data_IF_230886630082
#
_entry.id   IF_230886630082
#
_cell.length_a   1.000
_cell.length_b   1.000
_cell.length_c   1.000
_cell.angle_alpha   90.00
_cell.angle_beta   90.00
_cell.angle_gamma   90.00
#
_symmetry.space_group_name_H-M   'P 1'
#
loop_
_entity.id
_entity.type
_entity.pdbx_description
1 polymer ?
#
# COMPACT_ATOMS: atom_id res chain seq x y z
N UNK A 1 -15.30 -4.57 12.64
CA UNK A 1 -16.09 -3.82 11.36
C UNK A 1 -16.97 -4.90 10.71
N UNK A 2 -17.78 -4.67 10.21
CA UNK A 2 -18.56 -5.39 9.47
C UNK A 2 -18.19 -4.74 7.96
N UNK A 3 -18.70 -5.66 6.80
CA UNK A 3 -17.88 -6.11 5.63
C UNK A 3 -18.35 -4.53 4.83
N UNK A 4 -20.06 -3.87 4.80
CA UNK A 4 -20.14 -2.11 4.65
C UNK A 4 -19.23 -1.03 5.12
N UNK A 5 -18.69 -1.06 6.36
CA UNK A 5 -17.86 0.09 7.06
C UNK A 5 -16.45 -0.35 6.17
N UNK A 6 -15.93 -1.62 6.14
CA UNK A 6 -14.69 -2.26 5.56
C UNK A 6 -14.95 -1.19 4.05
N UNK A 7 -16.22 -1.48 3.67
CA UNK A 7 -16.39 -1.07 1.86
C UNK A 7 -16.09 0.35 1.92
N UNK A 8 -16.65 1.07 3.24
CA UNK A 8 -16.85 2.73 2.87
C UNK A 8 -15.40 2.59 3.11
N UNK A 9 -14.83 2.38 3.93
CA UNK A 9 -13.09 2.97 4.00
C UNK A 9 -12.51 2.68 2.57
N UNK A 10 -12.65 1.83 1.75
CA UNK A 10 -12.18 1.34 0.99
C UNK A 10 -12.23 2.45 -0.16
N UNK A 11 -13.80 2.43 -0.10
CA UNK A 11 -14.37 3.48 -1.42
C UNK A 11 -13.81 5.07 -1.20
N UNK A 12 -13.36 5.26 0.39
CA UNK A 12 -12.83 6.14 0.58
C UNK A 12 -11.63 7.01 -0.05
N UNK A 13 -10.37 5.05 0.25
CA UNK A 13 -9.00 5.27 0.23
C UNK A 13 -8.66 5.71 -1.53
N UNK A 14 -9.67 5.12 -2.58
CA UNK A 14 -9.86 4.81 -3.69
C UNK A 14 -10.00 5.97 -4.23
N UNK A 15 -11.05 7.15 -3.74
CA UNK A 15 -11.16 8.46 -4.14
C UNK A 15 -10.01 9.14 -3.86
N UNK A 16 -9.21 9.11 -2.80
CA UNK A 16 -8.11 10.00 -2.21
C UNK A 16 -7.22 9.38 -3.06
N UNK A 17 -7.09 8.63 -3.77
CA UNK A 17 -5.65 7.51 -4.43
C UNK A 17 -6.43 8.32 -5.86
N UNK A 18 -7.26 8.49 -6.25
CA UNK A 18 -7.86 9.29 -7.66
C UNK A 18 -7.77 10.79 -7.65
N UNK A 19 -8.03 11.62 -6.42
CA UNK A 19 -7.45 12.40 -6.62
C UNK A 19 -5.62 12.60 -6.35
N UNK A 20 -5.05 12.21 -5.86
CA UNK A 20 -3.83 12.06 -5.84
C UNK A 20 -2.75 12.15 -7.05
N UNK A 21 -3.70 11.31 -7.65
CA UNK A 21 -3.29 11.00 -9.30
C UNK A 21 -3.73 12.07 -10.19
N UNK A 22 -4.77 12.52 -9.83
CA UNK A 22 -5.29 13.20 -11.10
C UNK A 22 -6.22 12.67 -11.82
N UNK A 23 -7.03 11.83 -11.40
CA UNK A 23 -7.98 10.75 -11.78
C UNK A 23 -9.30 11.36 -11.68
N UNK A 24 -10.48 10.67 -12.62
CA UNK A 24 -11.72 10.99 -12.21
C UNK A 24 -12.12 10.12 -11.21
N UNK A 25 -12.97 10.56 -10.23
CA UNK A 25 -13.66 9.80 -9.23
C UNK A 25 -13.82 8.43 -9.94
N UNK A 26 -13.91 7.18 -8.51
CA UNK A 26 -14.29 5.66 -9.61
C UNK A 26 -13.47 5.18 -10.34
N UNK A 27 -12.38 5.94 -11.20
CA UNK A 27 -11.44 5.23 -11.71
C UNK A 27 -10.78 4.06 -11.20
N UNK A 28 -10.58 2.81 -11.82
CA UNK A 28 -9.64 1.91 -11.52
C UNK A 28 -8.77 1.99 -10.32
N UNK A 29 -8.31 1.68 -9.14
CA UNK A 29 -6.94 2.34 -8.32
C UNK A 29 -6.37 1.22 -8.31
N UNK A 30 -6.53 0.24 -8.75
CA UNK A 30 -5.57 -1.67 -8.40
C UNK A 30 -4.23 -0.96 -9.01
N UNK A 31 -3.92 -0.54 -9.54
CA UNK A 31 -2.16 -0.19 -10.37
C UNK A 31 -1.56 1.04 -9.35
N UNK A 32 -2.64 2.04 -9.32
CA UNK A 32 -2.13 2.68 -8.07
C UNK A 32 -1.75 2.45 -6.93
N UNK A 33 -2.74 1.16 -5.86
CA UNK A 33 -2.56 0.91 -4.93
C UNK A 33 -1.41 -0.35 -4.78
N UNK A 34 -0.96 -0.61 -6.03
CA UNK A 34 0.08 -1.39 -6.11
C UNK A 34 1.54 -0.91 -6.20
N UNK A 35 1.72 0.52 -7.21
CA UNK A 35 2.73 1.30 -7.17
C UNK A 35 2.77 2.12 -5.83
N UNK A 36 1.93 2.52 -4.91
CA UNK A 36 1.67 2.87 -3.40
C UNK A 36 2.26 1.39 -2.77
N UNK A 37 2.30 0.46 -2.85
CA UNK A 37 2.20 -0.53 -1.89
C UNK A 37 1.15 -1.05 -0.50
N UNK A 38 0.07 0.05 -1.08
CA UNK A 38 -0.39 0.36 0.37
C UNK A 38 -1.29 -1.16 0.55
N UNK A 39 -1.61 -1.14 1.87
CA UNK A 39 -2.27 -2.55 2.54
C UNK A 39 -3.72 -1.81 2.19
N UNK A 40 -4.61 -2.89 1.96
CA UNK A 40 -5.78 -3.01 1.97
C UNK A 40 -6.51 -2.40 3.11
N UNK A 41 -7.55 -1.61 3.13
CA UNK A 41 -8.54 -1.88 4.56
C UNK A 41 -8.55 -2.69 5.23
N UNK A 42 -8.66 -3.70 4.89
CA UNK A 42 -8.96 -5.11 5.97
C UNK A 42 -7.92 -5.04 6.44
N UNK A 43 -6.20 -5.03 6.27
CA UNK A 43 -5.38 -5.45 6.84
C UNK A 43 -4.78 -4.55 7.37
N UNK A 44 -5.08 -3.24 6.96
CA UNK A 44 -4.82 -1.83 8.17
C UNK A 44 -5.63 -1.99 9.23
N UNK A 45 -6.85 -2.54 9.27
CA UNK A 45 -7.84 -2.74 10.43
C UNK A 45 -7.34 -3.55 11.10
N UNK A 46 -7.00 -4.87 10.74
CA UNK A 46 -6.06 -6.06 11.43
C UNK A 46 -4.92 -5.43 11.76
N UNK A 47 -4.11 -4.42 11.83
CA UNK A 47 -2.79 -3.99 12.27
C UNK A 47 -3.22 -3.13 12.96
N UNK A 48 -4.12 -1.95 13.16
CA UNK A 48 -4.53 -0.95 13.95
C UNK A 48 -5.09 -2.30 15.21
N UNK A 49 -6.48 -2.82 15.14
CA UNK A 49 -6.63 -3.41 15.85
C UNK A 49 -5.55 -4.13 16.91
N UNK A 50 -4.61 -4.58 16.56
CA UNK A 50 -3.34 -5.86 17.00
C UNK A 50 -2.33 -4.64 17.67
N UNK A 51 -2.32 -3.24 17.25
CA UNK A 51 -1.64 -2.10 17.64
C UNK A 51 -2.04 -1.98 19.02
N UNK A 52 -3.31 -1.97 19.15
CA UNK A 52 -4.74 -1.02 19.98
C UNK A 52 -4.17 -1.85 21.76
N UNK A 53 -4.80 -3.56 21.06
CA UNK A 53 -4.45 -4.64 21.88
C UNK A 53 -3.24 -4.68 23.04
N UNK A 54 -2.04 -4.51 21.79
CA UNK A 54 -0.63 -4.73 22.26
C UNK A 54 -0.74 -3.39 23.14
N UNK A 55 -0.66 -2.33 23.03
CA UNK A 55 -0.72 -1.20 23.43
C UNK A 55 -1.44 -1.44 24.88
N UNK A 56 -2.67 -1.73 24.54
CA UNK A 56 -3.02 -2.15 25.84
C UNK A 56 -2.73 -3.53 26.87
N UNK A 57 -2.23 -4.09 26.37
CA UNK A 57 -1.65 -4.95 27.37
C UNK A 57 -0.21 -4.86 27.58
N UNK A 58 0.36 -3.56 27.68
CA UNK A 58 1.18 -2.87 28.34
C UNK A 58 0.40 -1.50 28.81
N UNK A 59 -0.03 -1.53 29.15
CA UNK A 59 -0.51 -0.39 29.95
C UNK A 59 -0.58 -0.65 31.60
N UNK A 60 0.34 0.72 32.41
CA UNK A 60 -0.12 0.83 34.10
C UNK A 60 -0.90 0.17 34.43
N UNK A 61 -0.79 -0.74 35.33
CA UNK A 61 -2.20 -1.20 36.44
C UNK A 61 -2.81 0.26 36.88
N UNK A 62 -2.65 1.50 36.94
CA UNK A 62 -3.50 2.54 37.27
C UNK A 62 -4.09 3.15 36.19
N UNK A 63 -3.80 2.84 35.12
CA UNK A 63 -4.11 3.49 33.92
C UNK A 63 -6.08 3.59 33.82
N UNK A 64 -6.98 4.20 33.48
CA UNK A 64 -8.29 4.15 33.61
C UNK A 64 -8.74 2.91 33.07
N UNK A 65 -8.30 2.47 31.49
CA UNK A 65 -8.45 1.79 30.71
C UNK A 65 -8.13 0.22 30.87
N UNK A 66 -6.88 -0.14 31.78
CA UNK A 66 -6.74 -1.00 32.37
C UNK A 66 -7.76 -1.37 33.77
N UNK A 67 -8.18 -0.46 34.49
CA UNK A 67 -9.31 -0.59 35.73
C UNK A 67 -10.93 -0.89 34.66
N UNK A 68 -11.30 0.13 33.64
CA UNK A 68 -12.09 -1.09 32.99
C UNK A 68 -12.25 -2.06 32.07
N UNK A 69 -10.77 -2.19 32.07
CA UNK A 69 -10.81 -3.51 30.94
C UNK A 69 -11.93 -4.80 31.60
N UNK A 70 -11.68 -5.26 32.76
CA UNK A 70 -12.39 -6.01 33.10
C UNK A 70 -14.11 -6.27 33.15
N UNK A 71 -14.44 -4.51 33.10
CA UNK A 71 -15.46 -4.45 32.69
C UNK A 71 -16.47 -4.31 31.69
N UNK A 72 -15.57 -3.57 30.48
CA UNK A 72 -15.29 -3.47 29.15
C UNK A 72 -15.47 -4.89 28.64
N UNK A 73 -14.66 -5.86 28.86
CA UNK A 73 -14.67 -7.75 28.34
C UNK A 73 -16.09 -8.24 28.39
N UNK A 74 -16.39 -8.26 29.89
CA UNK A 74 -18.01 -8.46 30.34
C UNK A 74 -18.59 -8.21 29.80
N UNK A 75 -19.23 -6.93 29.11
CA UNK A 75 -20.43 -6.29 29.06
C UNK A 75 -20.64 -6.86 27.19
N UNK A 76 -22.01 -7.30 27.02
CA UNK A 76 -22.14 -7.66 25.78
C UNK A 76 -22.55 -7.18 24.63
N UNK A 77 -22.22 -5.84 24.68
CA UNK A 77 -22.40 -5.02 24.02
C UNK A 77 -20.73 -4.18 23.62
N UNK A 78 -19.94 -4.93 24.47
CA UNK A 78 -18.72 -4.40 23.81
C UNK A 78 -17.83 -5.11 22.76
N UNK A 79 -17.44 -3.89 22.19
CA UNK A 79 -16.66 -4.30 20.64
C UNK A 79 -15.28 -5.09 21.08
N UNK A 80 -15.00 -5.58 22.16
CA UNK A 80 -13.46 -6.03 22.86
C UNK A 80 -13.14 -7.25 22.24
N UNK A 81 -14.43 -8.50 22.17
CA UNK A 81 -13.88 -9.82 21.58
C UNK A 81 -13.70 -9.85 19.91
N UNK A 82 -14.47 -8.29 19.70
CA UNK A 82 -14.56 -8.28 18.35
C UNK A 82 -13.00 -8.08 17.62
N UNK A 83 -12.16 -6.80 18.61
CA UNK A 83 -11.17 -6.83 18.51
C UNK A 83 -10.11 -7.79 18.73
N UNK A 84 -9.85 -8.87 19.34
CA UNK A 84 -9.53 -9.85 19.94
C UNK A 84 -9.41 -10.70 18.73
N UNK A 85 -10.36 -10.74 17.84
CA UNK A 85 -10.51 -11.84 16.77
C UNK A 85 -9.66 -11.28 15.64
N UNK A 86 -9.01 -10.65 15.69
CA UNK A 86 -8.26 -10.35 13.92
C UNK A 86 -7.23 -11.19 14.19
N UNK A 87 -6.85 -11.68 12.69
CA UNK A 87 -5.89 -12.56 12.14
C UNK A 87 -4.61 -12.74 12.95
N UNK A 88 -4.24 -11.19 12.82
CA UNK A 88 -2.69 -10.61 13.06
C UNK A 88 -2.68 -10.89 14.48
N UNK A 89 -3.89 -10.22 15.43
CA UNK A 89 -3.91 -10.61 17.00
C UNK A 89 -3.42 -12.13 17.25
N UNK A 90 -4.29 -12.40 16.48
CA UNK A 90 -4.82 -14.23 17.08
C UNK A 90 -3.59 -15.01 16.40
N UNK A 91 -2.67 -14.55 15.88
CA UNK A 91 -0.89 -15.08 15.21
C UNK A 91 -0.18 -14.47 16.65
N UNK A 92 -0.36 -13.35 17.75
CA UNK A 92 0.48 -13.44 18.48
C UNK A 92 0.06 -13.65 19.86
N UNK A 93 -1.61 -13.61 20.60
CA UNK A 93 -2.06 -13.81 21.40
C UNK A 93 -2.00 -15.80 21.83
N UNK A 94 -1.64 -15.96 20.71
CA UNK A 94 -0.96 -17.77 20.96
C UNK A 94 0.33 -18.21 21.51
N UNK A 95 0.96 -16.98 21.50
CA UNK A 95 2.44 -16.67 21.85
C UNK A 95 2.10 -16.10 23.22
N UNK A 96 3.26 -16.66 24.45
CA UNK A 96 3.04 -15.99 25.76
C UNK A 96 3.53 -14.74 26.02
N UNK A 97 2.39 -13.16 25.99
CA UNK A 97 2.56 -12.42 25.90
C UNK A 97 3.59 -11.82 26.88
N UNK A 98 3.98 -12.71 27.76
CA UNK A 98 4.54 -11.85 29.16
C UNK A 98 6.01 -11.67 28.09
N UNK A 99 6.31 -12.91 27.12
CA UNK A 99 8.09 -12.69 26.45
C UNK A 99 7.79 -11.98 25.01
N UNK A 100 6.82 -11.12 24.95
CA UNK A 100 6.74 -10.32 23.94
C UNK A 100 7.05 -9.29 23.92
N UNK A 101 8.75 -8.98 23.06
CA UNK A 101 8.82 -7.65 23.29
C UNK A 101 8.07 -6.93 22.01
N UNK A 102 8.60 -5.53 21.85
CA UNK A 102 7.83 -4.70 21.21
C UNK A 102 8.82 -5.06 19.74
N UNK A 103 9.73 -5.48 19.67
CA UNK A 103 10.46 -5.92 18.77
C UNK A 103 10.28 -6.99 17.85
N UNK A 104 9.67 -8.07 18.24
CA UNK A 104 8.48 -9.45 17.63
C UNK A 104 7.31 -9.06 17.19
N UNK A 105 6.70 -7.54 17.86
CA UNK A 105 5.18 -7.23 17.81
C UNK A 105 5.38 -6.61 15.89
N UNK A 106 6.95 -5.38 15.71
CA UNK A 106 7.42 -4.81 14.66
C UNK A 106 7.64 -5.44 13.79
N UNK A 107 8.55 -7.44 13.97
CA UNK A 107 8.88 -8.02 12.98
C UNK A 107 7.27 -8.75 12.36
N UNK A 108 6.81 -9.43 13.73
CA UNK A 108 5.31 -10.00 13.26
C UNK A 108 4.31 -8.95 12.12
N UNK A 109 4.26 -7.80 12.25
CA UNK A 109 3.76 -6.85 11.63
C UNK A 109 4.32 -6.60 10.19
N UNK A 110 5.17 -6.67 10.11
CA UNK A 110 6.21 -6.74 8.51
C UNK A 110 5.88 -7.82 8.16
N UNK A 111 5.93 -8.91 8.77
CA UNK A 111 5.89 -10.62 8.10
C UNK A 111 4.43 -10.42 7.59
N UNK A 112 3.26 -10.30 8.02
CA UNK A 112 2.44 -10.23 7.80
C UNK A 112 1.69 -8.95 6.05
N UNK A 113 2.50 -7.95 6.36
CA UNK A 113 2.80 -7.06 5.21
C UNK A 113 3.44 -7.89 3.99
N UNK A 114 4.45 -8.70 4.34
CA UNK A 114 5.45 -9.19 3.20
C UNK A 114 4.32 -10.29 2.57
N UNK A 115 3.99 -11.02 3.51
CA UNK A 115 2.94 -12.05 3.42
C UNK A 115 1.63 -11.88 2.01
N UNK A 116 0.89 -10.47 2.67
CA UNK A 116 -0.16 -10.15 2.07
C UNK A 116 0.14 -9.33 0.32
N UNK A 117 1.91 -8.77 0.54
CA UNK A 117 2.13 -8.57 -0.52
C UNK A 117 2.07 -10.22 -1.67
N UNK A 118 3.08 -10.64 -1.14
CA UNK A 118 3.94 -11.21 -1.99
C UNK A 118 1.95 -12.35 -2.67
N UNK A 119 1.33 -12.58 -1.73
CA UNK A 119 -0.33 -12.94 -2.14
C UNK A 119 -1.09 -12.02 -3.24
N UNK A 120 -0.86 -10.58 -2.85
CA UNK A 120 -1.50 -9.65 -4.54
C UNK A 120 -0.26 -9.72 -5.35
N UNK A 121 0.78 -10.48 -5.41
CA UNK A 121 1.60 -10.48 -6.57
C UNK A 121 1.43 -11.98 -7.47
N UNK A 122 0.27 -12.84 -6.58
CA UNK A 122 -0.04 -14.12 -7.52
C UNK A 122 -1.31 -14.31 -7.94
N UNK A 123 -1.72 -12.77 -7.67
CA UNK A 123 -3.49 -12.97 -8.04
C UNK A 123 -3.28 -13.13 -9.67
N UNK A 124 -4.34 -14.05 -10.36
CA UNK A 124 -3.96 -14.48 -11.56
C UNK A 124 -4.20 -13.03 -12.93
N UNK A 125 -4.33 -11.68 -12.35
CA UNK A 125 -4.21 -10.71 -13.08
C UNK A 125 -3.29 -9.56 -12.72
N UNK A 126 -2.21 -10.09 -11.54
CA UNK A 126 -1.23 -9.16 -11.62
C UNK A 126 0.04 -9.36 -12.01
N UNK A 127 0.36 -10.40 -13.02
CA UNK A 127 1.50 -10.87 -13.96
C UNK A 127 2.05 -9.55 -14.40
N UNK A 128 1.47 -8.93 -14.84
CA UNK A 128 1.96 -7.40 -15.80
C UNK A 128 2.52 -6.31 -14.71
N UNK A 129 2.21 -6.55 -13.08
CA UNK A 129 2.03 -5.40 -11.97
C UNK A 129 3.02 -5.82 -11.31
N UNK A 130 3.60 -7.16 -11.09
CA UNK A 130 4.73 -8.08 -10.59
C UNK A 130 5.78 -7.72 -11.07
N UNK A 131 5.85 -7.68 -12.80
CA UNK A 131 7.29 -7.52 -13.30
C UNK A 131 7.42 -5.74 -13.14
N UNK A 132 6.41 -5.12 -12.67
CA UNK A 132 6.78 -3.74 -12.22
C UNK A 132 7.12 -3.12 -10.77
N UNK A 133 7.38 -4.32 -10.03
CA UNK A 133 7.56 -3.73 -8.90
C UNK A 133 7.54 -5.56 -7.71
N UNK A 134 8.53 -5.69 -7.48
CA UNK A 134 8.54 -7.07 -6.31
C UNK A 134 9.14 -6.50 -5.02
N UNK A 135 9.50 -5.21 -4.68
CA UNK A 135 9.81 -4.88 -3.32
C UNK A 135 8.82 -4.18 -2.53
N UNK A 136 8.73 -4.67 -1.27
CA UNK A 136 7.62 -3.60 -0.54
C UNK A 136 8.24 -2.12 -0.40
N UNK A 137 8.65 -1.41 -1.37
CA UNK A 137 8.79 -0.05 -0.88
C UNK A 137 8.09 1.06 -1.77
N UNK A 138 7.59 1.86 -1.69
CA UNK A 138 6.88 2.96 -2.12
C UNK A 138 7.44 3.02 -3.40
N UNK A 139 7.04 3.13 -4.95
CA UNK A 139 7.35 2.81 -6.02
C UNK A 139 8.36 4.32 -6.67
N UNK A 140 8.87 3.81 -6.39
CA UNK A 140 10.44 4.73 -6.67
C UNK A 140 9.67 6.28 -7.76
N UNK A 141 8.91 5.72 -8.64
CA UNK A 141 8.50 7.06 -9.35
C UNK A 141 7.58 7.96 -8.34
N UNK A 142 6.77 7.87 -7.24
CA UNK A 142 6.63 8.49 -6.31
C UNK A 142 7.53 9.54 -5.49
N UNK A 143 8.74 8.77 -5.21
CA UNK A 143 9.81 9.67 -4.83
C UNK A 143 10.41 10.86 -5.28
N UNK A 144 10.08 10.79 -6.67
CA UNK A 144 11.07 11.25 -8.01
C UNK A 144 10.24 13.03 -7.72
N UNK A 145 11.08 14.18 -7.38
CA UNK A 145 10.41 15.40 -7.33
C UNK A 145 10.22 16.07 -9.02
N UNK A 146 8.88 16.19 -8.94
CA UNK A 146 8.22 16.65 -10.14
C UNK A 146 7.18 17.44 -10.34
N UNK A 147 6.72 18.48 -11.45
CA UNK A 147 5.76 19.27 -11.57
C UNK A 147 4.68 17.89 -11.12
N UNK A 148 3.13 18.92 -10.73
CA UNK A 148 1.93 18.68 -10.83
C UNK A 148 1.51 18.21 -12.57
N UNK A 149 1.88 18.88 -12.91
CA UNK A 149 1.67 18.43 -14.58
C UNK A 149 2.36 17.34 -14.87
N UNK A 150 3.54 16.48 -14.18
CA UNK A 150 4.64 15.59 -14.56
C UNK A 150 4.45 14.27 -14.03
N UNK A 151 3.82 14.74 -12.59
CA UNK A 151 3.63 13.24 -12.06
C UNK A 151 2.52 12.34 -12.96
N UNK A 152 1.30 12.67 -13.01
CA UNK A 152 0.49 11.83 -13.68
C UNK A 152 1.44 11.41 -15.19
N UNK A 153 2.03 11.83 -15.86
CA UNK A 153 2.72 11.38 -17.23
C UNK A 153 3.74 10.46 -16.57
N UNK A 154 4.86 10.61 -15.59
CA UNK A 154 5.42 9.45 -15.24
C UNK A 154 4.45 8.12 -14.45
N UNK A 155 4.23 8.15 -14.02
CA UNK A 155 2.82 7.26 -13.03
C UNK A 155 2.26 6.54 -14.69
N UNK A 156 1.28 7.06 -15.34
CA UNK A 156 1.23 6.35 -16.35
C UNK A 156 2.12 5.71 -17.55
N UNK A 157 3.43 6.01 -17.59
CA UNK A 157 4.39 5.46 -18.24
C UNK A 157 4.67 4.56 -17.57
N UNK A 158 5.48 4.04 -16.24
CA UNK A 158 5.29 3.35 -15.29
C UNK A 158 4.68 1.94 -15.47
N UNK A 159 3.55 2.39 -15.39
CA UNK A 159 2.20 1.38 -15.54
C UNK A 159 2.37 0.75 -17.00
N UNK A 160 3.01 0.99 -17.87
CA UNK A 160 3.25 0.99 -19.13
C UNK A 160 1.64 1.35 -19.97
N UNK A 161 1.27 2.55 -19.32
CA UNK A 161 0.07 3.56 -20.32
C UNK A 161 0.95 4.40 -20.55
N UNK A 162 1.49 4.46 -22.00
CA UNK A 162 2.09 5.51 -22.62
C UNK A 162 0.82 6.08 -22.90
N UNK A 163 0.46 7.55 -22.92
CA UNK A 163 -0.78 8.30 -23.23
C UNK A 163 -0.60 7.98 -24.90
N UNK A 164 -2.30 6.61 -25.43
CA UNK A 164 -2.71 6.57 -26.64
C UNK A 164 -3.50 7.87 -26.90
N UNK A 165 -2.96 8.96 -26.18
CA UNK A 165 -2.54 10.82 -26.91
C UNK A 165 -1.55 10.94 -27.43
N UNK A 166 -1.95 12.43 -28.23
CA UNK A 166 -1.11 13.11 -28.38
C UNK A 166 0.30 13.46 -28.10
N UNK A 167 1.67 12.59 -28.49
CA UNK A 167 2.69 12.91 -28.24
C UNK A 167 3.28 14.07 -28.49
N UNK A 168 3.49 14.80 -26.92
CA UNK A 168 4.45 15.44 -26.41
C UNK A 168 5.61 15.89 -27.32
N UNK A 169 6.63 17.24 -27.48
CA UNK A 169 7.56 17.79 -27.59
C UNK A 169 8.81 17.34 -26.43
N UNK A 170 10.11 16.80 -26.54
CA UNK A 170 10.70 15.99 -25.92
C UNK A 170 11.26 17.66 -24.88
N UNK A 171 11.28 17.81 -23.71
CA UNK A 171 11.77 18.67 -22.85
C UNK A 171 13.39 19.45 -23.45
N UNK A 172 14.50 18.54 -23.61
CA UNK A 172 15.46 18.37 -24.22
C UNK A 172 15.79 18.52 -24.87
N UNK A 173 14.80 18.43 -26.19
CA UNK A 173 14.71 18.16 -27.78
C UNK A 173 13.27 18.45 -28.43
N UNK A 174 12.89 20.11 -28.30
CA UNK A 174 12.14 20.73 -28.52
C UNK A 174 11.08 20.37 -29.61
N UNK A 175 11.91 20.19 -30.84
CA UNK A 175 11.26 19.26 -32.33
C UNK A 175 11.04 17.87 -32.79
N UNK A 176 11.22 17.43 -32.13
CA UNK A 176 10.75 15.98 -31.35
C UNK A 176 9.79 15.31 -30.78
N UNK A 177 9.03 14.74 -30.48
CA UNK A 177 8.31 13.76 -30.14
C UNK A 177 8.68 12.96 -29.02
N UNK A 178 8.44 13.23 -27.56
CA UNK A 178 8.43 12.67 -26.29
C UNK A 178 8.14 11.09 -26.57
N UNK A 179 8.88 10.05 -27.54
CA UNK A 179 8.98 9.02 -27.23
C UNK A 179 9.34 7.65 -25.70
N UNK A 180 9.02 6.92 -26.10
CA UNK A 180 9.84 5.62 -24.69
C UNK A 180 11.09 5.79 -24.92
N UNK A 181 11.62 5.29 -25.87
CA UNK A 181 13.01 5.70 -26.17
C UNK A 181 13.59 6.73 -25.20
N UNK A 182 12.68 8.26 -26.32
CA UNK A 182 13.68 9.40 -25.68
C UNK A 182 13.33 9.63 -24.27
N UNK A 183 12.82 9.04 -23.34
CA UNK A 183 12.36 8.83 -21.67
C UNK A 183 13.63 8.28 -21.10
N UNK A 184 14.28 7.63 -22.03
CA UNK A 184 15.30 6.61 -21.33
C UNK A 184 16.43 7.11 -21.63
N UNK A 185 17.00 8.10 -23.06
CA UNK A 185 17.87 8.88 -23.28
C UNK A 185 18.09 9.95 -23.03
N UNK A 186 17.12 10.76 -22.70
CA UNK A 186 17.00 11.96 -22.39
C UNK A 186 16.65 12.34 -20.57
N UNK A 187 16.32 11.52 -20.01
CA UNK A 187 15.66 11.66 -18.95
C UNK A 187 16.42 10.61 -17.48
N UNK A 188 16.88 9.70 -18.54
CA UNK A 188 17.42 8.42 -17.76
C UNK A 188 16.53 7.70 -16.70
N UNK A 189 15.54 7.88 -17.18
CA UNK A 189 14.32 7.08 -16.49
C UNK A 189 14.56 5.47 -15.60
N UNK A 190 15.19 4.76 -16.63
CA UNK A 190 16.08 3.68 -16.20
C UNK A 190 16.72 3.45 -14.79
N UNK A 191 17.56 4.30 -15.00
CA UNK A 191 18.25 4.61 -13.13
C UNK A 191 17.34 5.41 -12.02
N UNK A 192 16.84 6.30 -12.86
CA UNK A 192 16.20 7.13 -11.99
C UNK A 192 14.83 6.62 -10.73
N UNK A 193 14.58 5.48 -11.33
CA UNK A 193 13.17 4.40 -11.41
C UNK A 193 13.86 3.17 -11.13
N UNK A 194 15.04 2.91 -10.86
CA UNK A 194 15.61 1.34 -10.11
C UNK A 194 14.86 0.44 -10.76
N UNK A 195 14.65 0.17 -12.57
CA UNK A 195 14.63 -0.55 -13.39
C UNK A 195 15.91 -1.06 -14.19
N UNK A 196 15.61 -2.59 -13.76
CA UNK A 196 16.59 -3.36 -14.52
C UNK A 196 16.35 -3.20 -16.02
N UNK A 197 17.65 -3.14 -16.55
CA UNK A 197 17.97 -2.58 -18.17
C UNK A 197 17.84 -4.06 -19.10
N UNK A 198 17.61 -5.31 -18.24
CA UNK A 198 17.45 -6.41 -19.09
C UNK A 198 16.30 -7.34 -18.97
N UNK A 199 15.00 -6.31 -18.76
CA UNK A 199 14.08 -7.23 -18.84
C UNK A 199 13.00 -6.48 -20.30
N UNK A 200 13.40 -7.75 -21.13
CA UNK A 200 12.15 -7.00 -22.38
C UNK A 200 11.32 -7.23 -21.99
N UNK A 201 10.32 -6.06 -22.87
CA UNK A 201 9.21 -5.43 -22.37
C UNK A 201 8.00 -5.91 -22.81
N UNK A 202 7.19 -6.68 -21.44
CA UNK A 202 6.27 -8.12 -21.71
C UNK A 202 5.07 -7.43 -22.50
N UNK A 203 4.81 -6.42 -23.52
CA UNK A 203 4.22 -5.77 -24.35
C UNK A 203 4.74 -5.48 -25.49
N UNK A 204 5.91 -6.13 -25.85
CA UNK A 204 6.41 -6.03 -27.42
C UNK A 204 6.05 -7.21 -27.87
#
# INVERSE_FOLDING_TARGET
FNSREIQSLENCQNQCICQIFGRRPFTSTKAMLHLTNLPNMKDRISILQAQFLFRTSFLPDDALLTKLLPYIQSQRISKWPQLSKSSLWTSFSNEYLEIMSYSNFIRKRRQLLIDNHRSKLQEKHSKRLSHCHNDLIVGPILRIPMTRSERPRCVRWRLGWLPLGKLHACPFHPNELFSRQRSFSCLDMHNRLQMSKSIDDPLS
#
